data_IF_031823914710
#
_entry.id   IF_031823914710
#
_cell.length_a   1.000
_cell.length_b   1.000
_cell.length_c   1.000
_cell.angle_alpha   90.00
_cell.angle_beta   90.00
_cell.angle_gamma   90.00
#
_symmetry.space_group_name_H-M   'P 1'
#
loop_
_entity.id
_entity.type
_entity.pdbx_description
1 polymer ?
#
# COMPACT_ATOMS: atom_id res chain seq x y z
N UNK A 1 -39.53 14.48 -16.09
CA UNK A 1 -38.60 13.83 -17.18
C UNK A 1 -37.63 14.73 -16.06
N UNK A 2 -37.51 16.22 -16.54
CA UNK A 2 -36.16 16.48 -16.24
C UNK A 2 -35.57 16.17 -15.03
N UNK A 3 -36.63 15.88 -13.62
CA UNK A 3 -36.06 15.01 -12.46
C UNK A 3 -35.32 13.59 -12.85
N UNK A 4 -35.88 12.56 -13.56
CA UNK A 4 -35.73 11.51 -13.65
C UNK A 4 -34.31 11.40 -14.04
N UNK A 5 -33.86 12.68 -15.56
CA UNK A 5 -32.74 12.92 -15.70
C UNK A 5 -32.05 12.83 -14.83
N UNK A 6 -31.53 14.05 -14.15
CA UNK A 6 -31.23 14.64 -12.94
C UNK A 6 -30.72 13.87 -11.67
N UNK A 7 -31.46 12.57 -11.56
CA UNK A 7 -31.15 11.29 -10.84
C UNK A 7 -29.96 9.89 -11.50
N UNK A 8 -30.57 10.28 -12.50
CA UNK A 8 -29.48 9.38 -13.71
C UNK A 8 -28.49 9.98 -13.87
N UNK A 9 -27.95 11.43 -13.91
CA UNK A 9 -26.69 11.75 -13.64
C UNK A 9 -25.82 11.69 -12.58
N UNK A 10 -26.86 11.93 -11.42
CA UNK A 10 -26.16 11.75 -10.28
C UNK A 10 -25.93 9.96 -9.94
N UNK A 11 -26.61 8.93 -10.27
CA UNK A 11 -26.38 7.67 -10.24
C UNK A 11 -24.63 7.63 -10.87
N UNK A 12 -25.18 7.68 -12.22
CA UNK A 12 -23.91 7.83 -12.82
C UNK A 12 -22.86 8.56 -12.16
N UNK A 13 -22.89 9.64 -11.92
CA UNK A 13 -21.30 9.97 -11.27
C UNK A 13 -21.32 9.78 -10.45
N UNK A 14 -22.24 8.95 -9.15
CA UNK A 14 -21.53 8.24 -8.10
C UNK A 14 -21.04 7.14 -8.49
N UNK A 15 -21.05 6.15 -9.72
CA UNK A 15 -20.64 4.94 -9.89
C UNK A 15 -19.02 5.40 -10.49
N UNK A 16 -19.03 6.53 -10.81
CA UNK A 16 -17.41 6.59 -11.49
C UNK A 16 -16.62 7.29 -10.80
N UNK A 17 -17.31 7.85 -9.83
CA UNK A 17 -16.59 8.33 -8.85
C UNK A 17 -15.90 6.98 -7.87
N UNK A 18 -17.14 6.12 -7.42
CA UNK A 18 -16.56 4.71 -6.67
C UNK A 18 -15.03 4.01 -7.42
N UNK A 19 -15.70 3.70 -9.01
CA UNK A 19 -14.55 3.44 -9.71
C UNK A 19 -13.34 4.08 -9.69
N UNK A 20 -13.31 5.16 -9.60
CA UNK A 20 -12.36 6.35 -9.65
C UNK A 20 -11.61 5.96 -8.50
N UNK A 21 -11.97 6.07 -7.17
CA UNK A 21 -11.92 5.58 -6.07
C UNK A 21 -10.98 4.41 -5.93
N UNK A 22 -12.11 3.20 -6.32
CA UNK A 22 -11.07 2.01 -6.56
C UNK A 22 -9.74 1.12 -7.14
N UNK A 23 -9.66 1.74 -8.40
CA UNK A 23 -8.88 2.36 -9.38
C UNK A 23 -7.06 2.86 -8.55
N UNK A 24 -8.05 4.10 -7.83
CA UNK A 24 -6.88 4.63 -7.23
C UNK A 24 -6.28 3.99 -5.78
N UNK A 25 -7.14 3.02 -5.36
CA UNK A 25 -6.81 2.44 -4.13
C UNK A 25 -5.84 1.10 -4.56
N UNK A 26 -6.03 0.56 -5.97
CA UNK A 26 -5.20 -0.52 -6.54
C UNK A 26 -4.08 -0.43 -6.96
N UNK A 27 -3.90 1.01 -7.73
CA UNK A 27 -2.35 1.56 -8.16
C UNK A 27 -1.48 2.37 -7.31
N UNK A 28 -2.62 2.20 -5.67
CA UNK A 28 -1.48 2.60 -4.73
C UNK A 28 -1.25 1.72 -3.79
N UNK A 29 -1.73 0.48 -4.19
CA UNK A 29 -1.68 -0.94 -3.55
C UNK A 29 -0.35 -1.41 -3.99
N UNK A 30 -0.10 -1.00 -5.51
CA UNK A 30 0.88 -1.39 -6.47
C UNK A 30 2.32 -0.81 -6.04
N UNK A 31 1.96 0.54 -6.56
CA UNK A 31 3.40 1.28 -5.42
C UNK A 31 3.43 1.26 -4.40
N UNK A 32 3.18 0.48 -3.53
CA UNK A 32 3.93 0.54 -2.12
C UNK A 32 4.41 -0.94 -2.13
N UNK A 33 3.87 -1.96 -2.65
CA UNK A 33 4.46 -3.23 -3.50
C UNK A 33 5.81 -3.32 -3.76
N UNK A 34 5.85 -2.37 -4.84
CA UNK A 34 7.43 -1.77 -5.73
C UNK A 34 8.18 -0.95 -4.93
N UNK A 35 8.09 -0.87 -4.12
CA UNK A 35 8.64 0.36 -3.29
C UNK A 35 9.55 -0.65 -2.40
N UNK A 36 8.16 -1.32 -1.64
CA UNK A 36 8.75 -2.68 -0.59
C UNK A 36 9.46 -3.63 -1.08
N UNK A 37 9.17 -4.24 -2.73
CA UNK A 37 10.29 -5.24 -3.37
C UNK A 37 11.20 -4.52 -3.77
N UNK A 38 11.53 -3.41 -4.48
CA UNK A 38 12.67 -2.63 -4.45
C UNK A 38 13.74 -2.95 -3.44
N UNK A 39 13.64 -2.60 -2.28
CA UNK A 39 13.66 -2.02 -1.00
C UNK A 39 14.53 -3.20 -0.59
N UNK A 40 14.02 -4.70 -0.72
CA UNK A 40 14.02 -5.72 -0.44
C UNK A 40 15.02 -6.10 -1.15
N UNK A 41 15.06 -5.86 -2.54
CA UNK A 41 16.04 -6.62 -3.58
C UNK A 41 17.17 -5.29 -3.67
N UNK A 42 17.42 -4.43 -2.83
CA UNK A 42 18.52 -3.78 -2.11
C UNK A 42 18.96 -4.27 -0.71
N UNK A 43 18.26 -4.48 -0.35
CA UNK A 43 18.70 -5.23 1.01
C UNK A 43 19.63 -6.89 0.91
N UNK A 44 18.54 -7.20 -0.61
CA UNK A 44 19.85 -8.76 -1.26
C UNK A 44 20.96 -8.67 -1.73
N UNK A 45 20.99 -7.60 -2.51
CA UNK A 45 22.21 -6.80 -2.74
C UNK A 45 23.44 -6.16 -1.61
N UNK A 46 23.28 -6.23 -0.80
CA UNK A 46 23.76 -5.84 0.48
C UNK A 46 24.20 -3.97 0.54
N UNK A 47 22.88 -3.31 -0.55
CA UNK A 47 22.86 -1.35 -0.32
C UNK A 47 22.08 -1.59 0.59
N UNK A 48 21.23 -2.25 0.90
CA UNK A 48 20.34 -1.40 2.39
C UNK A 48 20.72 -2.19 3.64
N UNK A 49 20.59 -1.57 4.36
CA UNK A 49 21.02 -2.39 5.84
C UNK A 49 19.97 -2.74 6.70
N UNK A 50 19.29 -2.85 6.18
CA UNK A 50 17.81 -3.48 6.82
C UNK A 50 16.49 -4.24 6.22
N UNK A 51 16.15 -5.71 6.34
CA UNK A 51 14.82 -6.38 5.38
C UNK A 51 13.69 -5.78 5.78
N UNK A 52 13.51 -4.36 6.32
CA UNK A 52 11.95 -3.48 6.28
C UNK A 52 11.97 -2.17 5.84
N UNK A 53 11.04 -1.57 5.05
CA UNK A 53 11.14 0.04 5.31
C UNK A 53 9.82 0.73 6.37
N UNK A 54 10.19 1.87 6.62
CA UNK A 54 9.09 2.32 7.59
C UNK A 54 7.95 2.72 6.69
N UNK A 55 6.69 2.43 7.29
CA UNK A 55 5.02 2.59 6.40
C UNK A 55 5.27 3.75 5.91
N UNK A 56 5.87 5.20 7.25
CA UNK A 56 5.71 6.11 7.18
C UNK A 56 6.83 7.32 6.20
N UNK A 57 8.10 6.39 5.69
CA UNK A 57 8.98 6.24 4.55
C UNK A 57 8.56 6.25 3.48
N UNK A 58 7.68 5.12 3.21
CA UNK A 58 6.86 4.71 1.60
C UNK A 58 6.02 5.62 1.92
N UNK A 59 5.20 5.77 2.58
CA UNK A 59 4.26 7.24 2.59
C UNK A 59 4.71 8.70 1.81
N UNK A 60 5.84 8.69 2.09
CA UNK A 60 6.08 10.01 2.31
C UNK A 60 6.86 10.49 0.82
N UNK A 61 7.83 9.44 0.28
CA UNK A 61 8.38 8.41 -1.13
C UNK A 61 6.80 8.67 -2.23
N UNK A 62 5.92 8.08 -1.51
CA UNK A 62 4.83 7.78 -2.34
C UNK A 62 3.95 9.22 -2.81
N UNK A 63 3.99 10.01 -1.48
CA UNK A 63 2.81 11.00 -1.45
C UNK A 63 3.78 12.20 -1.07
N UNK A 64 3.93 12.84 -2.04
CA UNK A 64 4.12 14.26 -1.63
C UNK A 64 3.42 15.24 -0.68
N UNK A 65 3.92 16.34 0.10
CA UNK A 65 3.01 16.61 1.14
C UNK A 65 1.97 17.34 0.48
N UNK A 66 1.98 17.87 -0.86
CA UNK A 66 1.24 19.05 -1.34
C UNK A 66 -0.39 17.91 -1.60
N UNK A 67 -0.12 16.58 -1.68
CA UNK A 67 -1.38 16.18 -2.09
C UNK A 67 -1.61 15.02 -0.77
N UNK A 68 -0.90 15.34 0.58
CA UNK A 68 -1.22 14.01 1.28
C UNK A 68 -2.73 14.45 1.90
N UNK A 69 -3.15 15.31 2.08
CA UNK A 69 -4.64 15.75 2.87
C UNK A 69 -6.21 15.03 1.66
N UNK A 70 -5.29 15.27 0.07
CA UNK A 70 -6.45 14.53 -0.85
C UNK A 70 -6.60 13.36 -0.96
N UNK A 71 -4.64 12.64 -0.61
CA UNK A 71 -4.63 11.18 -1.08
C UNK A 71 -4.62 10.53 0.21
N UNK A 72 -4.97 10.77 1.46
CA UNK A 72 -5.38 10.42 2.81
C UNK A 72 -6.01 8.85 2.46
N UNK A 73 -7.33 9.32 1.78
CA UNK A 73 -8.49 8.15 2.27
C UNK A 73 -7.71 6.89 0.90
N UNK A 74 -7.11 7.53 -0.04
CA UNK A 74 -6.76 6.53 -0.69
C UNK A 74 -5.68 5.66 -0.06
N UNK A 75 -4.63 6.29 0.41
CA UNK A 75 -3.67 5.54 1.37
C UNK A 75 -4.11 4.81 2.37
N UNK A 76 -5.47 4.63 3.39
CA UNK A 76 -5.69 4.34 4.44
C UNK A 76 -6.38 3.28 3.97
N UNK A 77 -7.26 3.28 2.86
CA UNK A 77 -8.05 1.78 2.07
C UNK A 77 -6.82 1.01 1.55
N UNK A 78 -5.86 1.46 1.28
CA UNK A 78 -4.82 0.92 0.42
C UNK A 78 -4.26 0.26 1.72
N UNK A 79 -3.23 0.42 2.85
CA UNK A 79 -3.29 0.09 3.91
C UNK A 79 -3.59 -0.92 4.19
N UNK A 80 -4.92 -0.63 4.31
CA UNK A 80 -5.94 -1.75 5.04
C UNK A 80 -6.32 -2.92 3.68
N UNK A 81 -6.35 -2.62 2.75
CA UNK A 81 -6.37 -3.81 1.51
C UNK A 81 -5.06 -4.93 1.55
N UNK A 82 -3.85 -4.11 1.98
CA UNK A 82 -2.59 -4.79 1.79
C UNK A 82 -2.81 -5.67 3.22
N UNK A 83 -3.07 -5.24 4.53
CA UNK A 83 -2.94 -5.66 5.25
C UNK A 83 -4.17 -7.24 5.75
N UNK A 84 -4.90 -7.35 4.76
CA UNK A 84 -5.99 -7.78 4.70
C UNK A 84 -6.32 -8.74 2.87
N UNK A 85 -5.47 -8.56 2.40
CA UNK A 85 -5.42 -9.22 0.99
C UNK A 85 -3.98 -9.77 0.44
N UNK A 86 -2.84 -8.88 0.73
CA UNK A 86 -1.48 -8.82 0.86
C UNK A 86 -0.52 -10.04 1.67
N UNK A 87 -0.23 -11.17 1.22
CA UNK A 87 0.33 -12.27 2.02
C UNK A 87 2.02 -11.81 2.26
N UNK A 88 2.64 -10.87 1.24
CA UNK A 88 3.90 -11.05 0.42
C UNK A 88 4.69 -9.55 1.57
N UNK A 89 3.79 -8.98 2.03
CA UNK A 89 4.38 -8.03 3.03
C UNK A 89 3.75 -7.95 4.17
N UNK A 90 4.50 -8.01 5.47
CA UNK A 90 4.32 -8.22 6.88
C UNK A 90 4.35 -6.91 7.10
N UNK A 91 3.36 -6.21 8.15
CA UNK A 91 3.56 -5.30 9.05
C UNK A 91 3.94 -5.76 10.29
N UNK A 92 4.62 -5.21 10.57
CA UNK A 92 5.82 -5.27 12.05
C UNK A 92 6.01 -3.93 12.78
N UNK A 93 5.85 -3.97 13.96
CA UNK A 93 6.80 -2.89 15.00
C UNK A 93 8.21 -2.83 15.24
N UNK A 94 8.92 -1.87 14.85
CA UNK A 94 10.06 -2.15 15.42
C UNK A 94 10.44 -0.70 16.23
N UNK A 95 11.53 -1.18 17.51
CA UNK A 95 12.11 0.02 18.01
C UNK A 95 13.25 0.75 17.59
N UNK A 96 12.84 1.59 16.58
CA UNK A 96 13.81 2.60 16.36
C UNK A 96 14.38 3.85 17.13
N UNK A 97 15.46 4.26 17.57
CA UNK A 97 15.81 4.68 18.37
C UNK A 97 15.36 5.60 19.74
N UNK A 98 14.40 4.34 20.36
CA UNK A 98 13.60 4.17 21.50
C UNK A 98 12.27 4.49 21.04
N UNK A 99 11.90 4.98 19.71
CA UNK A 99 10.39 5.16 19.28
C UNK A 99 9.67 3.91 18.54
N UNK A 100 8.92 3.55 18.88
CA UNK A 100 8.24 2.06 18.12
C UNK A 100 8.16 3.08 16.61
N UNK A 101 8.09 2.23 15.92
CA UNK A 101 7.80 2.29 14.51
C UNK A 101 7.31 1.24 13.53
N UNK A 102 6.23 1.63 13.08
CA UNK A 102 5.69 0.67 12.06
C UNK A 102 6.53 0.34 10.93
N UNK A 103 6.69 -0.83 10.28
CA UNK A 103 7.55 -1.08 9.32
C UNK A 103 6.33 -2.10 8.16
N UNK A 104 7.00 -1.65 6.99
CA UNK A 104 6.42 -3.24 5.90
C UNK A 104 7.75 -3.94 5.83
N UNK A 105 7.79 -5.60 5.55
CA UNK A 105 8.72 -6.67 5.44
C UNK A 105 8.09 -7.42 4.55
N UNK A 106 9.37 -7.00 3.45
CA UNK A 106 8.68 -8.57 2.55
C UNK A 106 8.60 -9.81 2.96
N UNK A 107 7.90 -10.92 2.58
CA UNK A 107 8.01 -11.85 3.11
C UNK A 107 8.37 -13.08 1.59
N UNK A 108 9.45 -13.43 2.13
CA UNK A 108 9.89 -14.66 0.91
C UNK A 108 8.93 -15.60 0.84
N UNK A 109 8.39 -16.17 -0.55
CA UNK A 109 7.81 -17.27 -0.26
C UNK A 109 8.28 -18.09 0.02
N UNK A 110 8.17 -19.05 1.11
CA UNK A 110 8.57 -19.88 2.21
C UNK A 110 8.43 -21.06 1.02
N UNK A 111 9.90 -21.60 0.35
CA UNK A 111 9.96 -22.82 -0.41
C UNK A 111 9.94 -23.98 0.77
N UNK A 112 9.60 -23.80 1.77
CA UNK A 112 9.60 -24.92 3.03
C UNK A 112 8.72 -25.45 2.40
N UNK A 113 8.76 -26.10 1.70
CA UNK A 113 7.89 -27.96 2.06
C UNK A 113 8.41 -28.96 0.71
N UNK A 114 9.94 -29.29 0.01
CA UNK A 114 10.80 -30.39 -0.68
C UNK A 114 11.22 -30.81 0.13
N UNK A 115 11.76 -30.59 1.54
CA UNK A 115 12.95 -30.98 1.92
C UNK A 115 12.88 -32.18 2.98
N UNK A 116 11.79 -32.98 2.82
CA UNK A 116 11.70 -34.30 3.52
C UNK A 116 11.54 -34.89 3.17
N UNK A 117 11.66 -35.72 2.09
CA UNK A 117 11.72 -37.32 1.83
C UNK A 117 12.97 -38.15 1.62
#
# INVERSE_FOLDING_TARGET
>A
LAFLWGLLILLKYRWRKLEEEEQAMYEMVKKIIDVVQDHYVDWEQDMERYPYVGILHVRDTLIPPQSRRRMKRVWDRAVEFLASNESRIQTESHRVAGEDMLVWRWTKPSSFSDSER
#
